data_IF_312236034676
#
_entry.id   IF_312236034676
#
_cell.length_a   1.000
_cell.length_b   1.000
_cell.length_c   1.000
_cell.angle_alpha   90.00
_cell.angle_beta   90.00
_cell.angle_gamma   90.00
#
_symmetry.space_group_name_H-M   'P 1'
#
loop_
_entity.id
_entity.type
_entity.pdbx_description
1 polymer ?
#
# COMPACT_ATOMS: atom_id res chain seq x y z
N UNK A 1 -5.79 12.37 -14.49
CA UNK A 1 -5.73 12.80 -13.25
C UNK A 1 -5.47 14.25 -12.98
N UNK A 2 -4.89 15.28 -13.47
CA UNK A 2 -5.15 16.33 -12.99
C UNK A 2 -6.60 17.08 -13.15
N UNK A 3 -6.89 16.52 -14.20
CA UNK A 3 -8.35 17.32 -14.73
C UNK A 3 -9.44 16.01 -14.09
N UNK A 4 -9.01 15.11 -13.08
CA UNK A 4 -10.20 14.13 -12.72
C UNK A 4 -10.10 15.24 -11.18
N UNK A 5 -9.08 15.76 -11.05
CA UNK A 5 -9.14 16.26 -9.24
C UNK A 5 -9.63 17.38 -9.23
N UNK A 6 -9.61 18.66 -10.76
CA UNK A 6 -10.26 19.48 -11.25
C UNK A 6 -11.76 19.26 -11.00
N UNK A 7 -12.03 17.89 -11.73
CA UNK A 7 -13.59 17.80 -11.82
C UNK A 7 -14.48 17.29 -10.74
N UNK A 8 -13.63 16.63 -9.43
CA UNK A 8 -13.92 16.37 -8.10
C UNK A 8 -13.89 17.64 -7.53
N UNK A 9 -13.51 18.33 -7.65
CA UNK A 9 -13.44 20.20 -7.10
C UNK A 9 -14.71 20.62 -7.07
N UNK A 10 -15.03 20.51 -8.08
CA UNK A 10 -15.88 21.68 -9.11
C UNK A 10 -17.47 20.73 -9.07
N UNK A 11 -17.39 19.17 -8.63
CA UNK A 11 -18.81 18.78 -8.47
C UNK A 11 -19.02 18.89 -6.59
N UNK A 12 -17.37 19.08 -6.22
CA UNK A 12 -17.87 19.48 -4.63
C UNK A 12 -17.99 20.56 -4.66
N UNK A 13 -17.97 21.58 -5.32
CA UNK A 13 -18.37 23.32 -5.19
C UNK A 13 -20.12 23.15 -5.81
N UNK A 14 -20.49 21.98 -6.55
CA UNK A 14 -22.06 21.92 -6.97
C UNK A 14 -22.37 21.47 -5.64
N UNK A 15 -22.03 20.59 -5.01
CA UNK A 15 -22.83 19.62 -4.08
C UNK A 15 -23.31 20.07 -3.05
N UNK A 16 -21.65 21.32 -2.75
CA UNK A 16 -21.92 22.43 -1.61
C UNK A 16 -23.10 23.40 -1.66
N UNK A 17 -23.15 23.81 -3.06
CA UNK A 17 -24.07 24.84 -3.44
C UNK A 17 -25.55 24.46 -3.20
N UNK A 18 -25.68 22.60 -3.74
CA UNK A 18 -26.84 22.37 -4.30
C UNK A 18 -27.50 22.09 -2.62
N UNK A 19 -26.42 21.85 -1.76
CA UNK A 19 -27.44 21.77 -0.28
C UNK A 19 -26.94 22.55 0.59
N UNK A 20 -26.71 23.81 0.36
CA UNK A 20 -26.36 24.87 1.25
C UNK A 20 -25.40 24.57 2.26
N UNK A 21 -24.53 24.02 1.81
CA UNK A 21 -23.29 23.14 2.93
C UNK A 21 -22.22 24.55 3.15
N UNK A 22 -22.23 25.16 3.69
CA UNK A 22 -20.99 25.98 3.64
C UNK A 22 -20.07 25.01 4.61
N UNK A 23 -18.68 24.47 3.49
CA UNK A 23 -17.50 23.69 4.10
C UNK A 23 -16.60 25.14 4.84
N UNK A 24 -16.18 25.09 5.90
CA UNK A 24 -15.26 25.61 6.98
C UNK A 24 -14.23 24.92 6.21
N UNK A 25 -12.99 25.94 5.51
CA UNK A 25 -11.89 25.83 6.04
C UNK A 25 -11.06 26.13 6.72
N UNK A 26 -10.66 25.32 7.81
CA UNK A 26 -9.57 26.14 8.73
C UNK A 26 -8.31 26.01 8.92
N UNK A 27 -7.87 27.31 9.37
CA UNK A 27 -6.66 28.22 8.54
C UNK A 27 -6.63 28.06 7.37
N UNK A 28 -7.33 28.55 6.58
CA UNK A 28 -7.53 28.85 4.95
C UNK A 28 -7.23 27.24 4.39
N UNK A 29 -6.91 26.25 5.32
CA UNK A 29 -6.62 24.99 4.14
C UNK A 29 -8.52 24.18 4.56
N UNK A 30 -8.21 23.53 2.78
CA UNK A 30 -9.55 22.67 2.67
C UNK A 30 -9.26 21.15 3.09
N UNK A 31 -10.42 20.92 4.18
CA UNK A 31 -9.84 19.78 5.27
C UNK A 31 -9.94 18.42 3.94
N UNK A 32 -10.90 18.48 3.35
CA UNK A 32 -11.04 17.64 1.54
C UNK A 32 -10.12 17.22 0.85
N UNK A 33 -9.12 18.36 0.61
CA UNK A 33 -8.09 18.63 -0.11
C UNK A 33 -6.68 17.88 0.59
N UNK A 34 -6.80 18.49 2.05
CA UNK A 34 -5.82 17.50 2.40
C UNK A 34 -5.82 15.89 2.87
N UNK A 35 -7.20 15.69 3.00
CA UNK A 35 -7.53 14.54 2.98
C UNK A 35 -7.65 13.58 1.24
N UNK A 36 -7.18 14.06 0.54
CA UNK A 36 -7.27 13.85 -0.79
C UNK A 36 -5.43 13.69 -1.30
N UNK A 37 -5.06 14.67 -0.97
CA UNK A 37 -3.54 14.53 -0.81
C UNK A 37 -2.40 13.50 -0.06
N UNK A 38 -3.58 13.39 1.30
CA UNK A 38 -2.83 12.04 2.47
C UNK A 38 -3.33 10.65 1.90
N UNK A 39 -4.76 10.76 0.97
CA UNK A 39 -5.09 9.76 0.12
C UNK A 39 -4.05 9.29 -0.66
N UNK A 40 -3.51 10.08 -1.63
CA UNK A 40 -2.84 9.86 -2.89
C UNK A 40 -1.37 8.72 -2.05
N UNK A 41 -1.12 9.64 -1.42
CA UNK A 41 0.44 9.50 -0.45
C UNK A 41 -0.23 7.82 -0.56
N UNK A 42 -0.87 7.10 0.47
CA UNK A 42 -1.16 6.05 1.04
C UNK A 42 -1.45 5.01 0.03
N UNK A 43 -2.37 5.52 -1.13
CA UNK A 43 -2.34 4.93 -2.48
C UNK A 43 -1.28 4.29 -3.33
N UNK A 44 -0.43 5.30 -3.72
CA UNK A 44 0.98 5.17 -4.17
C UNK A 44 1.54 3.92 -3.60
N UNK A 45 1.86 3.92 -2.69
CA UNK A 45 2.76 2.70 -1.72
C UNK A 45 1.73 1.31 -1.61
N UNK A 46 0.74 1.38 -1.66
CA UNK A 46 -0.89 0.32 -1.85
C UNK A 46 -0.72 -0.22 -3.32
N UNK A 47 -0.19 0.46 -3.73
CA UNK A 47 -0.12 -0.16 -5.65
C UNK A 47 1.21 -0.70 -5.62
N UNK A 48 1.89 -0.16 -5.65
CA UNK A 48 3.75 -0.68 -5.56
C UNK A 48 3.55 -2.57 -4.62
N UNK A 49 2.94 -2.13 -3.43
CA UNK A 49 3.00 -3.42 -2.60
C UNK A 49 2.01 -4.43 -3.12
N UNK A 50 0.77 -4.11 -4.21
CA UNK A 50 -0.33 -5.19 -4.52
C UNK A 50 0.90 -5.49 -5.66
N UNK A 51 1.29 -4.73 -6.24
CA UNK A 51 2.01 -5.35 -7.52
C UNK A 51 3.40 -6.06 -7.37
N UNK A 52 3.70 -6.08 -6.15
CA UNK A 52 5.22 -6.83 -5.95
C UNK A 52 4.39 -8.17 -5.41
N UNK A 53 3.26 -8.66 -4.60
CA UNK A 53 2.29 -9.70 -4.40
C UNK A 53 2.24 -10.52 -5.96
N UNK A 54 1.75 -9.58 -7.31
CA UNK A 54 2.01 -10.50 -8.07
C UNK A 54 2.68 -10.88 -9.33
N UNK A 55 4.07 -10.14 -8.65
CA UNK A 55 5.50 -10.45 -9.12
C UNK A 55 5.73 -11.77 -8.79
N UNK A 56 5.55 -11.40 -7.61
CA UNK A 56 6.06 -13.03 -6.99
C UNK A 56 5.13 -14.25 -7.07
N UNK A 57 3.73 -14.16 -7.61
CA UNK A 57 3.07 -15.23 -8.09
C UNK A 57 3.55 -15.30 -9.46
N UNK A 58 3.88 -14.83 -10.09
CA UNK A 58 4.52 -14.50 -11.76
C UNK A 58 5.73 -15.34 -11.40
N UNK A 59 6.33 -15.12 -10.26
CA UNK A 59 8.27 -15.47 -10.51
C UNK A 59 8.84 -14.92 -11.06
N UNK A 60 8.35 -13.48 -11.75
CA UNK A 60 9.15 -12.31 -12.69
C UNK A 60 10.46 -11.88 -11.10
N UNK A 61 11.27 -12.23 -11.40
CA UNK A 61 12.24 -11.65 -10.63
C UNK A 61 12.79 -10.17 -11.14
N UNK A 62 12.86 -10.20 -12.33
CA UNK A 62 13.25 -8.71 -12.72
C UNK A 62 11.95 -7.74 -12.36
N UNK A 63 11.00 -7.73 -12.18
CA UNK A 63 10.10 -6.82 -12.06
C UNK A 63 9.77 -6.83 -10.89
N UNK A 64 10.12 -7.69 -9.59
CA UNK A 64 10.61 -8.04 -8.81
C UNK A 64 11.40 -7.00 -8.43
N UNK A 65 12.64 -6.78 -8.55
CA UNK A 65 13.81 -6.14 -7.92
C UNK A 65 13.23 -4.68 -8.64
N UNK A 66 12.75 -4.22 -9.89
CA UNK A 66 12.44 -3.24 -10.20
C UNK A 66 11.16 -2.31 -9.60
N UNK A 67 10.32 -3.15 -9.49
CA UNK A 67 9.23 -2.84 -7.94
C UNK A 67 9.65 -2.78 -6.62
N UNK A 68 10.25 -3.25 -6.13
CA UNK A 68 11.09 -3.11 -4.66
C UNK A 68 12.15 -2.24 -4.97
N UNK A 69 12.61 -1.11 -5.90
CA UNK A 69 13.36 -0.40 -6.05
C UNK A 69 12.55 1.12 -6.53
N UNK A 70 11.94 1.14 -7.14
CA UNK A 70 10.48 2.06 -6.83
C UNK A 70 9.91 2.47 -5.72
N UNK A 71 10.10 1.55 -4.72
CA UNK A 71 8.93 1.33 -3.28
C UNK A 71 10.58 2.11 -2.16
N UNK A 72 11.10 1.76 -2.31
CA UNK A 72 12.96 2.95 -2.10
C UNK A 72 12.86 3.82 -2.43
N UNK A 73 12.67 4.49 -3.88
CA UNK A 73 12.74 5.43 -4.40
C UNK A 73 11.50 6.97 -3.67
N UNK A 74 10.13 5.45 -4.19
CA UNK A 74 9.41 6.42 -3.42
C UNK A 74 8.99 6.75 -1.77
N UNK A 75 9.43 5.82 -1.04
CA UNK A 75 9.07 5.92 0.56
C UNK A 75 9.78 7.08 0.77
N UNK A 76 11.09 8.02 0.32
CA UNK A 76 11.19 9.41 1.00
C UNK A 76 10.55 10.38 0.43
N UNK A 77 9.87 10.05 -0.86
CA UNK A 77 8.80 11.13 -1.35
C UNK A 77 7.70 11.05 -0.69
N UNK A 78 7.20 9.94 -0.44
CA UNK A 78 6.01 9.79 0.86
C UNK A 78 6.03 10.60 2.12
N UNK A 79 7.42 10.51 2.73
CA UNK A 79 7.70 10.87 3.76
C UNK A 79 7.71 12.52 3.78
N UNK A 80 8.92 12.82 2.99
CA UNK A 80 8.88 14.46 2.61
C UNK A 80 7.13 14.79 2.84
N UNK A 81 6.14 14.14 1.94
CA UNK A 81 5.11 15.04 1.27
C UNK A 81 4.28 14.65 2.92
N UNK A 82 4.25 13.84 3.43
CA UNK A 82 3.56 14.00 4.75
C UNK A 82 3.84 14.50 5.62
N UNK A 83 5.44 14.84 5.80
CA UNK A 83 5.83 15.97 6.35
C UNK A 83 5.38 17.53 6.47
N UNK A 84 5.75 17.70 5.28
CA UNK A 84 5.41 18.68 4.46
C UNK A 84 3.30 18.96 5.13
N UNK A 85 2.45 18.64 4.60
CA UNK A 85 0.97 18.27 4.99
C UNK A 85 1.05 18.51 6.54
N UNK A 86 1.81 18.02 7.27
CA UNK A 86 1.87 17.95 9.41
C UNK A 86 1.25 19.96 9.78
N UNK A 87 1.67 20.35 8.88
CA UNK A 87 1.41 22.44 9.16
C UNK A 87 -0.13 22.50 9.11
N UNK A 88 -0.57 21.58 7.91
CA UNK A 88 -1.94 22.16 7.49
C UNK A 88 -2.87 22.03 8.30
N UNK A 89 -2.93 21.14 9.53
CA UNK A 89 -3.93 21.02 11.27
C UNK A 89 -2.93 20.28 11.79
N UNK A 90 -3.78 20.88 12.75
CA UNK A 90 -3.02 20.77 14.07
C UNK A 90 -3.23 18.95 14.57
N UNK A 91 -4.14 18.43 14.07
CA UNK A 91 -4.82 17.01 14.37
C UNK A 91 -3.46 15.87 13.06
N UNK A 92 -2.28 15.39 13.49
CA UNK A 92 -1.55 14.61 12.68
C UNK A 92 -1.82 13.36 12.29
N UNK A 93 -2.66 12.90 13.15
CA UNK A 93 -3.17 11.60 12.90
C UNK A 93 -3.01 10.63 11.64
N UNK A 94 -3.65 11.38 10.90
CA UNK A 94 -3.60 10.59 9.50
C UNK A 94 -2.04 10.80 8.89
N UNK A 95 -0.78 11.61 8.99
CA UNK A 95 0.14 12.32 9.20
C UNK A 95 0.85 10.49 9.57
N UNK A 96 0.59 10.83 10.45
CA UNK A 96 1.08 9.57 11.61
C UNK A 96 0.96 7.85 10.98
N UNK A 97 -0.27 8.00 10.28
CA UNK A 97 -1.00 6.72 10.08
C UNK A 97 -0.04 6.47 8.60
N UNK A 98 -0.13 7.31 7.65
CA UNK A 98 0.84 7.41 6.49
C UNK A 98 2.17 6.92 6.95
N UNK A 99 3.16 7.93 7.68
CA UNK A 99 4.52 7.68 8.05
C UNK A 99 4.47 6.10 8.62
N UNK A 100 3.29 5.46 9.37
CA UNK A 100 3.63 4.31 9.90
C UNK A 100 3.73 2.97 9.11
N UNK A 101 2.64 2.96 8.05
CA UNK A 101 2.06 2.36 7.20
C UNK A 101 3.28 2.25 6.33
N UNK A 102 3.72 3.31 5.05
CA UNK A 102 5.48 3.51 4.22
C UNK A 102 6.24 2.61 5.04
N UNK A 103 6.73 2.94 5.73
CA UNK A 103 7.90 2.15 7.09
C UNK A 103 7.70 0.89 7.20
N UNK A 104 6.56 0.61 7.31
CA UNK A 104 5.97 -1.47 7.66
C UNK A 104 6.36 -1.52 6.24
N UNK A 105 5.83 -1.22 5.01
CA UNK A 105 5.79 -1.84 3.91
C UNK A 105 7.09 -2.18 3.40
N UNK A 106 7.96 -1.04 3.56
CA UNK A 106 9.35 -1.07 3.20
C UNK A 106 10.47 -1.79 4.06
N UNK A 107 10.22 -1.65 5.46
CA UNK A 107 11.02 -2.88 6.24
C UNK A 107 10.56 -4.06 5.90
N UNK A 108 9.22 -4.84 5.46
CA UNK A 108 8.59 -6.18 5.13
C UNK A 108 9.44 -6.24 4.05
N UNK A 109 9.45 -5.10 3.31
CA UNK A 109 9.99 -5.94 1.82
C UNK A 109 11.30 -6.05 2.16
N UNK A 110 12.04 -5.19 2.80
CA UNK A 110 13.55 -6.05 3.32
C UNK A 110 13.51 -7.19 3.62
N UNK A 111 12.89 -7.51 4.64
CA UNK A 111 12.38 -9.01 5.45
C UNK A 111 12.17 -9.81 4.47
N UNK A 112 11.73 -9.90 3.51
CA UNK A 112 11.11 -11.02 2.67
C UNK A 112 12.05 -10.97 1.61
N UNK A 113 12.81 -10.25 1.08
CA UNK A 113 13.51 -10.16 -0.08
C UNK A 113 14.05 -11.54 -0.52
N UNK A 114 15.09 -11.77 0.28
CA UNK A 114 15.74 -13.01 0.80
C UNK A 114 14.98 -14.07 0.40
N UNK A 115 13.92 -14.59 0.83
CA UNK A 115 12.93 -15.94 0.88
C UNK A 115 12.49 -15.90 -0.03
N UNK A 116 12.00 -14.56 -1.34
CA UNK A 116 11.41 -14.74 -2.36
C UNK A 116 12.39 -14.93 -3.37
N UNK A 117 13.64 -14.33 -3.60
CA UNK A 117 14.77 -14.86 -4.44
C UNK A 117 15.40 -16.06 -4.07
N UNK A 118 15.14 -16.85 -3.05
CA UNK A 118 15.38 -17.63 -2.81
C UNK A 118 14.47 -18.90 -3.75
N UNK A 119 13.23 -18.57 -3.70
CA UNK A 119 12.01 -19.35 -3.89
C UNK A 119 11.76 -19.11 -5.73
N UNK A 120 12.39 -18.18 -5.92
CA UNK A 120 12.55 -17.88 -7.35
C UNK A 120 13.54 -18.74 -8.14
N UNK A 121 15.09 -18.69 -7.35
CA UNK A 121 16.18 -19.44 -7.73
C UNK A 121 15.94 -21.40 -7.70
N UNK A 122 15.09 -21.55 -6.80
CA UNK A 122 14.56 -22.70 -6.24
C UNK A 122 13.44 -23.42 -7.73
N UNK A 123 12.58 -22.50 -8.09
CA UNK A 123 11.61 -22.78 -8.92
C UNK A 123 12.22 -23.13 -10.20
N UNK A 124 13.35 -22.18 -10.73
CA UNK A 124 14.21 -22.38 -11.87
C UNK A 124 15.20 -23.59 -11.72
N UNK A 125 15.55 -23.98 -10.48
CA UNK A 125 16.12 -25.74 -10.80
C UNK A 125 15.30 -26.50 -10.73
N UNK A 126 13.74 -26.55 -10.07
CA UNK A 126 12.70 -27.65 -10.42
C UNK A 126 12.34 -27.38 -11.87
N UNK A 127 12.48 -26.39 -12.55
CA UNK A 127 12.15 -26.15 -13.88
C UNK A 127 13.42 -26.65 -15.20
N UNK A 128 14.59 -26.33 -14.51
CA UNK A 128 15.54 -27.07 -15.21
C UNK A 128 16.18 -28.41 -15.34
N UNK A 129 15.49 -29.53 -13.78
CA UNK A 129 15.38 -30.62 -14.28
C UNK A 129 14.93 -31.38 -14.33
N UNK A 130 13.17 -30.82 -14.60
CA UNK A 130 12.00 -31.30 -15.42
C UNK A 130 12.10 -31.09 -16.92
N UNK A 131 12.76 -29.78 -17.39
CA UNK A 131 13.16 -30.12 -19.08
C UNK A 131 14.18 -31.25 -19.06
N UNK A 132 15.42 -31.51 -18.53
CA UNK A 132 16.47 -32.29 -18.76
C UNK A 132 15.82 -33.60 -18.79
N UNK A 133 14.71 -34.27 -17.65
CA UNK A 133 14.29 -35.44 -17.68
C UNK A 133 13.28 -35.77 -19.14
N UNK A 134 12.62 -34.84 -19.92
CA UNK A 134 12.22 -34.93 -20.75
C UNK A 134 12.99 -35.88 -22.04
N UNK A 135 14.36 -35.01 -21.62
CA UNK A 135 15.46 -36.01 -22.97
C UNK A 135 15.98 -36.48 -22.97
N UNK A 136 16.16 -37.01 -21.28
CA UNK A 136 16.83 -38.37 -21.41
C UNK A 136 16.06 -39.60 -20.82
N UNK A 137 16.19 -41.01 -21.32
CA UNK A 137 15.30 -41.74 -20.60
C UNK A 137 15.99 -42.26 -18.86
N UNK A 138 14.50 -41.89 -18.00
CA UNK A 138 14.70 -41.77 -17.06
C UNK A 138 15.24 -42.66 -15.69
N UNK A 139 16.70 -42.33 -15.32
CA UNK A 139 17.32 -43.38 -14.91
C UNK A 139 16.71 -43.15 -12.78
N UNK A 140 16.86 -44.31 -12.41
CA UNK A 140 16.80 -44.00 -10.55
C UNK A 140 17.56 -42.85 -10.46
N UNK A 141 18.89 -42.48 -10.84
CA UNK A 141 19.91 -41.30 -9.95
C UNK A 141 18.92 -39.59 -10.52
N UNK A 142 18.56 -39.75 -11.80
CA UNK A 142 17.70 -38.57 -12.12
C UNK A 142 16.60 -37.88 -11.23
N UNK A 143 15.87 -39.45 -10.59
CA UNK A 143 14.80 -39.29 -9.90
C UNK A 143 14.88 -39.02 -8.78
N UNK A 144 16.05 -39.06 -7.77
CA UNK A 144 16.54 -38.96 -6.87
C UNK A 144 17.02 -37.73 -6.86
N UNK A 145 17.55 -36.84 -7.60
CA UNK A 145 18.26 -35.82 -8.29
C UNK A 145 16.81 -35.25 -7.87
N UNK A 146 15.94 -35.20 -8.51
CA UNK A 146 14.70 -34.57 -8.74
C UNK A 146 13.96 -34.51 -7.91
N UNK A 147 13.38 -35.59 -7.07
CA UNK A 147 13.17 -35.72 -5.38
C UNK A 147 13.26 -34.82 -3.93
N UNK A 148 15.16 -34.93 -4.39
CA UNK A 148 16.12 -33.59 -3.45
C UNK A 148 15.45 -32.21 -3.74
N UNK A 149 15.48 -31.73 -4.90
CA UNK A 149 15.25 -30.58 -5.67
C UNK A 149 13.55 -29.98 -5.40
N UNK A 150 12.88 -31.05 -5.30
CA UNK A 150 11.60 -30.51 -5.22
C UNK A 150 11.25 -30.30 -3.36
N UNK A 151 11.83 -31.27 -2.90
CA UNK A 151 11.86 -31.03 -1.14
C UNK A 151 12.40 -29.85 -0.74
N UNK A 152 13.52 -29.62 -1.17
CA UNK A 152 13.90 -28.21 -0.85
C UNK A 152 13.02 -26.83 -1.55
N UNK A 153 12.38 -27.20 -2.73
CA UNK A 153 11.60 -26.02 -3.77
C UNK A 153 10.27 -25.89 -2.76
N UNK A 154 9.52 -26.97 -2.07
CA UNK A 154 8.51 -27.00 -1.50
C UNK A 154 8.81 -26.72 0.44
N UNK A 155 9.64 -27.03 0.74
CA UNK A 155 10.36 -26.25 1.97
C UNK A 155 10.65 -24.71 1.77
N UNK A 156 10.78 -23.98 1.01
CA UNK A 156 11.26 -23.35 0.72
C UNK A 156 10.18 -22.02 0.21
N UNK A 157 9.23 -22.75 -0.28
CA UNK A 157 7.96 -22.24 -0.62
C UNK A 157 6.95 -22.31 0.80
N UNK A 158 7.07 -23.01 1.53
CA UNK A 158 6.04 -22.82 2.41
C UNK A 158 6.48 -22.11 3.81
N UNK A 159 8.12 -21.63 3.55
CA UNK A 159 8.24 -20.75 4.49
C UNK A 159 8.02 -19.65 4.01
N UNK A 160 8.22 -19.22 2.73
CA UNK A 160 7.25 -17.70 2.25
C UNK A 160 6.14 -17.72 2.30
N UNK A 161 5.23 -18.85 1.96
CA UNK A 161 3.82 -18.31 2.24
C UNK A 161 3.16 -17.95 3.48
N UNK A 162 4.34 -18.94 4.74
CA UNK A 162 3.72 -18.45 6.21
C UNK A 162 4.05 -16.48 6.52
N UNK A 163 5.25 -16.77 5.60
CA UNK A 163 6.00 -14.91 6.10
C UNK A 163 4.96 -13.93 5.41
N UNK A 164 4.47 -14.52 4.12
CA UNK A 164 3.55 -13.54 3.62
C UNK A 164 2.15 -13.51 4.04
N UNK A 165 1.76 -14.88 4.73
CA UNK A 165 0.24 -14.92 5.57
C UNK A 165 0.72 -13.28 6.17
N UNK A 166 1.61 -14.11 7.30
CA UNK A 166 1.92 -13.30 8.52
C UNK A 166 1.70 -11.74 7.93
N UNK A 167 2.50 -11.28 6.90
CA UNK A 167 2.64 -9.72 6.56
C UNK A 167 1.61 -9.88 6.28
N UNK A 168 0.76 -9.84 5.58
CA UNK A 168 -0.55 -9.85 4.71
C UNK A 168 -1.53 -9.57 6.25
N UNK A 169 -1.94 -10.11 7.48
CA UNK A 169 -2.09 -10.62 8.54
C UNK A 169 -1.86 -9.08 8.83
N UNK A 170 -0.92 -8.13 9.04
CA UNK A 170 -0.48 -7.46 9.27
C UNK A 170 -0.67 -6.02 8.64
N UNK A 171 -0.58 -6.35 7.38
CA UNK A 171 -1.30 -4.94 6.58
C UNK A 171 -2.48 -4.55 6.62
N UNK A 172 -3.29 -5.89 6.34
CA UNK A 172 -4.31 -5.85 6.77
C UNK A 172 -4.93 -5.06 8.21
N UNK A 173 -4.07 -4.77 9.55
CA UNK A 173 -4.78 -4.26 10.54
C UNK A 173 -4.47 -3.06 10.02
N UNK A 174 -3.23 -2.21 9.91
CA UNK A 174 -2.68 -1.49 9.17
C UNK A 174 -3.63 -0.61 8.25
N UNK A 175 -4.05 -0.99 6.98
CA UNK A 175 -5.63 -0.39 6.34
C UNK A 175 -6.73 -0.34 7.14
N UNK A 176 -7.20 -0.98 7.71
CA UNK A 176 -7.96 -0.89 8.81
C UNK A 176 -7.72 0.34 9.81
N UNK A 177 -6.77 0.46 10.26
CA UNK A 177 -6.41 1.77 11.25
C UNK A 177 -6.52 3.01 10.64
N UNK A 178 -5.81 3.12 9.60
CA UNK A 178 -5.79 4.01 8.32
C UNK A 178 -7.02 4.40 7.84
N UNK A 179 -7.88 3.50 7.83
CA UNK A 179 -9.10 4.00 7.14
C UNK A 179 -10.02 4.41 8.50
N UNK A 180 -9.74 3.49 9.81
CA UNK A 180 -10.66 4.49 10.91
C UNK A 180 -9.82 5.75 11.17
N UNK A 181 -8.80 6.00 11.11
CA UNK A 181 -7.90 7.33 11.65
C UNK A 181 -8.22 8.30 10.67
N UNK A 182 -8.21 8.25 9.21
CA UNK A 182 -9.42 8.84 8.15
C UNK A 182 -10.46 9.61 8.47
N UNK A 183 -11.52 8.76 8.35
CA UNK A 183 -12.79 8.75 9.18
C UNK A 183 -13.02 9.60 10.50
N UNK A 184 -12.44 9.51 11.63
CA UNK A 184 -12.14 9.94 12.63
C UNK A 184 -11.52 11.82 12.38
N UNK A 185 -10.35 12.03 11.89
CA UNK A 185 -9.88 13.02 10.91
C UNK A 185 -11.22 14.20 10.44
N UNK A 186 -12.11 13.10 9.77
CA UNK A 186 -13.15 13.75 9.01
C UNK A 186 -13.92 13.93 10.17
N UNK A 187 -14.83 13.37 11.10
CA UNK A 187 -15.64 13.94 11.97
C UNK A 187 -14.84 15.07 12.79
N UNK A 188 -13.68 14.82 13.58
CA UNK A 188 -13.37 15.95 14.27
C UNK A 188 -12.73 17.45 13.48
N UNK A 189 -12.33 17.35 12.36
CA UNK A 189 -11.98 18.62 11.53
C UNK A 189 -13.08 18.77 10.86
N UNK A 190 -14.17 18.72 10.00
CA UNK A 190 -15.42 19.09 9.57
C UNK A 190 -16.32 19.78 10.38
N UNK A 191 -16.42 21.12 10.40
CA UNK A 191 -17.43 21.86 11.23
C UNK A 191 -18.75 22.22 10.10
N UNK A 192 -19.81 21.43 9.65
CA UNK A 192 -20.67 21.69 8.84
C UNK A 192 -21.36 23.39 9.79
N UNK A 193 -21.57 24.50 9.26
CA UNK A 193 -22.13 25.90 9.74
C UNK A 193 -23.55 25.42 10.03
N UNK A 194 -24.09 25.38 11.24
CA UNK A 194 -25.67 25.64 11.82
C UNK A 194 -26.38 26.65 10.88
N UNK A 195 -27.21 26.45 9.98
CA UNK A 195 -27.99 27.59 9.42
C UNK A 195 -28.43 28.42 10.82
N UNK A 196 -29.17 28.08 11.37
CA UNK A 196 -29.69 28.15 12.27
C UNK A 196 -28.86 29.04 13.62
N UNK A 197 -27.24 28.93 13.78
CA UNK A 197 -26.64 29.60 14.77
C UNK A 197 -26.47 31.12 14.10
N UNK A 198 -27.29 31.42 13.09
CA UNK A 198 -27.09 33.17 12.91
C UNK A 198 -28.51 33.88 13.08
N UNK A 199 -29.56 32.67 13.67
CA UNK A 199 -30.52 32.79 14.30
C UNK A 199 -30.95 32.67 15.65
N UNK A 200 -29.69 32.13 16.44
CA UNK A 200 -29.62 32.00 18.05
C UNK A 200 -28.74 33.47 18.54
N UNK A 201 -28.99 34.83 17.99
CA UNK A 201 -28.69 35.39 18.47
C UNK A 201 -30.27 36.52 19.38
N UNK A 202 -30.97 35.77 20.51
CA UNK A 202 -31.55 37.12 21.23
C UNK A 202 -32.29 36.72 21.94
N UNK A 203 -31.76 36.39 23.44
CA UNK A 203 -32.31 36.22 24.87
C UNK A 203 -31.20 36.74 25.74
#
# INVERSE_FOLDING_TARGET
YFEEINRFERIKKEFGIQYDLTIKNYDENNVFEYCAKQNILFYKMNVLDHKLIHLIINKDKQGFLECLQAIENLKPHVLSKTAELKKDFSDESINDANIEYVNFLSDQNEKIMSYVLDYFEQYKLVQKIKARSKEIQESNKTIAEYNKVVKLFNYKKNILLMLLEENQKNKKKLYNKWYTTNAKFLRNNIVFEDIHEKFVKDK
#
